data_IF_859528225219
#
_entry.id   IF_859528225219
#
_cell.length_a   1.000
_cell.length_b   1.000
_cell.length_c   1.000
_cell.angle_alpha   90.00
_cell.angle_beta   90.00
_cell.angle_gamma   90.00
#
_symmetry.space_group_name_H-M   'P 1'
#
loop_
_entity.id
_entity.type
_entity.pdbx_description
1 polymer ?
#
# COMPACT_ATOMS: atom_id res chain seq x y z
N UNK A 1 -2.12 21.57 -60.79
CA UNK A 1 -2.47 21.05 -59.35
C UNK A 1 -1.06 19.72 -59.12
N UNK A 2 -0.03 20.37 -58.11
CA UNK A 2 0.79 19.16 -58.11
C UNK A 2 0.90 18.48 -57.21
N UNK A 3 0.95 17.15 -57.21
CA UNK A 3 0.51 15.57 -56.44
C UNK A 3 1.47 15.79 -55.28
N UNK A 4 1.86 16.01 -54.02
CA UNK A 4 2.89 16.02 -53.41
C UNK A 4 3.21 14.41 -53.05
N UNK A 5 3.74 13.84 -53.60
CA UNK A 5 3.89 12.38 -53.67
C UNK A 5 5.02 12.42 -52.03
N UNK A 6 4.55 12.00 -51.31
CA UNK A 6 5.21 11.84 -49.94
C UNK A 6 6.00 10.16 -49.62
N UNK A 7 7.37 10.27 -50.17
CA UNK A 7 8.05 8.92 -50.24
C UNK A 7 8.58 9.51 -48.79
N UNK A 8 8.23 8.09 -47.89
CA UNK A 8 8.90 7.32 -46.82
C UNK A 8 10.15 6.90 -46.51
N UNK A 9 10.77 8.02 -45.80
CA UNK A 9 12.40 7.61 -45.58
C UNK A 9 12.22 6.43 -44.87
N UNK A 10 13.14 4.87 -45.47
CA UNK A 10 13.55 3.85 -45.22
C UNK A 10 13.90 3.96 -43.70
N UNK A 11 13.25 3.07 -42.69
CA UNK A 11 13.41 2.53 -41.60
C UNK A 11 14.99 2.75 -41.28
N UNK A 12 15.52 3.72 -39.95
CA UNK A 12 17.18 3.21 -39.46
C UNK A 12 16.09 2.25 -38.37
N UNK A 13 16.79 1.00 -39.08
CA UNK A 13 16.73 -0.34 -38.14
C UNK A 13 18.31 -0.41 -37.19
N UNK A 14 17.82 -0.36 -36.00
CA UNK A 14 19.05 -0.31 -34.99
C UNK A 14 18.89 0.41 -33.89
N UNK A 15 19.90 0.60 -32.98
CA UNK A 15 20.42 1.32 -31.78
C UNK A 15 20.81 2.81 -32.86
N UNK A 16 20.93 3.85 -32.36
CA UNK A 16 20.82 5.25 -32.70
C UNK A 16 22.37 5.17 -32.99
N UNK A 17 23.33 5.92 -34.06
CA UNK A 17 24.79 6.10 -34.46
C UNK A 17 25.58 6.34 -33.18
N UNK A 18 25.18 6.81 -31.98
CA UNK A 18 25.62 7.48 -30.66
C UNK A 18 25.23 6.28 -30.05
N UNK A 19 24.90 5.52 -29.82
CA UNK A 19 24.71 4.51 -28.93
C UNK A 19 25.76 4.29 -28.39
N UNK A 20 25.54 4.43 -26.75
CA UNK A 20 26.92 3.75 -25.80
C UNK A 20 26.31 1.87 -25.39
N UNK A 21 27.79 1.25 -25.21
CA UNK A 21 27.47 -0.02 -24.84
C UNK A 21 26.82 -0.35 -23.87
N UNK A 22 26.16 -1.01 -23.31
CA UNK A 22 25.70 -1.08 -21.73
C UNK A 22 27.19 -0.91 -21.01
N UNK A 23 27.14 -0.05 -19.80
CA UNK A 23 28.39 -0.55 -19.35
C UNK A 23 28.27 -1.44 -18.32
N UNK A 24 28.78 -2.38 -17.60
CA UNK A 24 28.23 -3.08 -16.24
C UNK A 24 28.69 -2.41 -14.82
N UNK A 25 28.07 -2.28 -14.05
CA UNK A 25 28.41 -1.27 -13.13
C UNK A 25 28.97 -2.54 -11.92
N UNK A 26 30.20 -2.79 -11.63
CA UNK A 26 30.07 -3.81 -10.18
C UNK A 26 29.27 -3.81 -9.17
N UNK A 27 28.01 -5.01 -8.83
CA UNK A 27 27.77 -4.74 -7.28
C UNK A 27 27.87 -4.49 -6.37
N UNK A 28 27.31 -2.96 -5.76
CA UNK A 28 28.43 -2.88 -4.79
C UNK A 28 26.99 -3.26 -3.62
N UNK A 29 27.04 -3.28 -2.42
CA UNK A 29 25.82 -3.42 -1.42
C UNK A 29 25.70 -1.91 -0.95
N UNK A 30 23.88 -2.27 -1.05
CA UNK A 30 23.78 -0.74 -0.85
C UNK A 30 23.75 -0.32 0.81
N UNK A 31 24.43 0.71 1.38
CA UNK A 31 24.70 1.28 2.71
C UNK A 31 23.36 1.02 3.32
N UNK A 32 23.39 0.45 4.82
CA UNK A 32 22.27 0.29 5.94
C UNK A 32 21.99 1.65 6.03
N UNK A 33 20.37 1.74 6.04
CA UNK A 33 19.32 2.91 5.96
C UNK A 33 18.65 2.35 7.55
N UNK A 34 18.26 3.89 8.17
CA UNK A 34 17.47 3.44 9.02
C UNK A 34 16.18 2.55 9.09
N UNK A 35 15.69 2.76 8.22
CA UNK A 35 14.54 1.48 7.79
C UNK A 35 15.24 -0.01 7.90
N UNK A 36 16.22 0.00 7.70
CA UNK A 36 16.57 -1.53 7.46
C UNK A 36 16.92 -1.81 9.58
N UNK A 37 16.91 -1.13 10.56
CA UNK A 37 16.86 -1.17 12.01
C UNK A 37 15.59 -2.23 12.32
N UNK A 38 15.63 -2.98 13.29
CA UNK A 38 14.46 -3.45 14.29
C UNK A 38 13.37 -2.26 15.02
N UNK A 39 12.35 -2.20 14.99
CA UNK A 39 11.39 -1.27 15.34
C UNK A 39 11.67 -0.96 17.25
N UNK A 40 12.20 -2.21 17.64
CA UNK A 40 12.51 -2.41 19.01
C UNK A 40 13.79 -1.26 19.08
N UNK A 41 14.18 -1.06 18.08
CA UNK A 41 15.57 -0.22 18.51
C UNK A 41 14.85 1.48 18.77
N UNK A 42 13.81 1.74 18.55
CA UNK A 42 13.19 3.32 18.24
C UNK A 42 12.37 2.96 19.64
N UNK A 43 12.17 2.14 20.31
CA UNK A 43 11.03 1.90 21.00
C UNK A 43 11.38 2.72 22.79
N UNK A 44 10.52 3.31 23.25
CA UNK A 44 10.51 3.91 24.54
C UNK A 44 10.33 2.68 25.72
N UNK A 45 10.70 3.35 26.66
CA UNK A 45 10.63 2.37 28.33
C UNK A 45 8.96 2.40 27.66
N UNK A 46 8.41 3.35 27.85
CA UNK A 46 6.68 3.28 28.19
C UNK A 46 6.00 2.34 27.39
N UNK A 47 6.49 2.37 25.67
CA UNK A 47 5.96 1.99 24.90
C UNK A 47 6.03 0.10 25.25
N UNK A 48 7.64 -0.34 25.77
CA UNK A 48 7.37 -1.08 26.24
C UNK A 48 7.21 -2.36 27.67
N UNK A 49 6.86 -1.48 28.12
CA UNK A 49 5.91 -1.72 29.05
C UNK A 49 4.57 -1.89 28.75
N UNK A 50 3.89 -0.82 27.79
CA UNK A 50 2.75 -1.12 27.31
C UNK A 50 2.49 -2.64 26.25
N UNK A 51 3.66 -2.88 25.74
CA UNK A 51 4.02 -3.91 25.11
C UNK A 51 3.75 -5.28 26.05
N UNK A 52 3.94 -4.86 27.24
CA UNK A 52 4.31 -6.13 28.38
C UNK A 52 3.03 -6.14 28.93
N UNK A 53 2.29 -5.30 29.17
CA UNK A 53 1.14 -5.36 29.48
C UNK A 53 0.06 -6.03 28.74
N UNK A 54 0.40 -5.95 27.54
CA UNK A 54 -0.36 -6.44 26.35
C UNK A 54 -0.80 -7.96 25.65
N UNK A 55 0.29 -8.37 26.31
CA UNK A 55 0.95 -9.66 26.19
C UNK A 55 -0.31 -10.90 26.66
N UNK A 56 -1.50 -10.38 26.92
CA UNK A 56 -2.15 -11.19 27.07
C UNK A 56 -3.33 -11.78 25.44
N UNK A 57 -3.06 -11.43 24.43
CA UNK A 57 -3.87 -11.72 23.73
C UNK A 57 -2.83 -12.76 22.46
N UNK A 58 -3.22 -13.84 22.67
CA UNK A 58 -2.88 -14.97 22.07
C UNK A 58 -2.39 -15.05 20.83
N UNK A 59 -1.07 -14.37 20.30
CA UNK A 59 -0.51 -14.75 18.96
C UNK A 59 -1.19 -13.42 17.88
N UNK A 60 -2.07 -12.71 18.35
CA UNK A 60 -2.39 -11.36 17.36
C UNK A 60 -1.52 -10.51 17.48
N UNK A 61 -0.74 -10.38 16.42
CA UNK A 61 0.03 -9.15 15.89
C UNK A 61 -1.12 -8.25 15.35
N UNK A 62 -1.18 -7.16 15.96
CA UNK A 62 -2.24 -5.90 16.04
C UNK A 62 -1.48 -5.37 14.25
N UNK A 63 -0.90 -5.79 13.48
CA UNK A 63 -0.25 -5.07 12.38
C UNK A 63 -1.20 -5.44 10.82
N UNK A 64 -3.13 -6.31 11.45
CA UNK A 64 -3.98 -5.87 9.82
C UNK A 64 -3.98 -4.31 10.41
N UNK A 65 -4.32 -3.54 9.13
CA UNK A 65 -4.66 -2.21 9.34
C UNK A 65 -6.61 -2.37 8.87
N UNK A 66 -7.15 -1.94 9.83
CA UNK A 66 -8.65 -2.13 10.56
C UNK A 66 -8.68 -2.92 11.83
N UNK A 67 -7.13 -3.48 12.49
CA UNK A 67 -7.51 -4.17 13.74
C UNK A 67 -7.69 -3.31 14.65
N UNK A 68 -9.37 -2.99 15.05
CA UNK A 68 -9.85 -2.10 16.23
C UNK A 68 -9.28 -3.12 17.41
N UNK A 69 -8.34 -2.28 18.24
CA UNK A 69 -7.89 -2.88 19.74
C UNK A 69 -9.09 -2.71 20.76
N UNK A 70 -9.57 -4.04 20.75
CA UNK A 70 -10.35 -3.86 21.81
C UNK A 70 -10.34 -3.62 23.52
N UNK A 71 -10.76 -2.22 23.50
CA UNK A 71 -10.42 -2.18 24.97
C UNK A 71 -11.47 -2.32 25.82
N UNK A 72 -11.27 -3.48 26.84
CA UNK A 72 -12.24 -4.37 27.55
C UNK A 72 -12.16 -3.49 28.67
N UNK A 73 -12.80 -2.09 28.86
CA UNK A 73 -13.64 -1.52 29.89
C UNK A 73 -14.74 -2.18 30.49
N UNK A 74 -15.07 -1.80 31.85
CA UNK A 74 -16.51 -2.70 32.36
C UNK A 74 -17.33 -2.82 31.72
N UNK A 75 -18.79 -3.01 31.51
CA UNK A 75 -19.68 -3.24 31.34
C UNK A 75 -21.19 -2.30 31.35
N UNK A 76 -20.84 -1.11 31.16
CA UNK A 76 -21.65 -0.35 31.63
C UNK A 76 -22.17 0.70 30.20
N UNK A 77 -22.30 0.06 29.01
CA UNK A 77 -22.38 1.39 27.70
C UNK A 77 -23.80 0.38 26.68
N UNK A 78 -24.24 1.16 26.03
CA UNK A 78 -25.52 0.78 25.24
C UNK A 78 -24.88 -0.55 24.46
N UNK A 79 -25.94 -1.18 24.07
CA UNK A 79 -25.46 -2.31 22.78
C UNK A 79 -24.62 -1.98 21.32
N UNK A 80 -23.76 -3.20 21.56
CA UNK A 80 -22.90 -2.70 20.44
C UNK A 80 -23.51 -2.60 18.94
N UNK A 81 -22.85 -1.78 18.59
CA UNK A 81 -23.30 -1.01 17.00
C UNK A 81 -23.06 -2.27 16.21
N UNK A 82 -24.07 -3.21 15.75
CA UNK A 82 -23.42 -4.32 15.03
C UNK A 82 -23.58 -3.74 13.32
N UNK A 83 -22.40 -3.53 12.53
CA UNK A 83 -22.13 -3.09 11.00
C UNK A 83 -23.10 -3.82 10.44
N UNK A 84 -23.48 -3.02 9.45
CA UNK A 84 -24.47 -3.87 8.41
C UNK A 84 -23.73 -3.90 7.13
N UNK A 85 -23.89 -4.96 6.56
CA UNK A 85 -22.90 -5.29 5.35
C UNK A 85 -23.14 -4.45 4.22
N UNK A 86 -22.11 -4.03 4.00
CA UNK A 86 -22.47 -2.57 2.70
C UNK A 86 -22.45 -3.76 1.19
N UNK A 87 -23.08 -3.39 0.25
CA UNK A 87 -23.40 -3.75 -0.80
C UNK A 87 -23.17 -2.80 -2.01
N UNK A 88 -21.97 -2.77 -2.65
CA UNK A 88 -21.97 -2.17 -3.66
C UNK A 88 -23.26 -2.93 -5.36
N UNK A 89 -23.51 -3.24 -5.20
CA UNK A 89 -24.74 -3.65 -6.04
C UNK A 89 -26.13 -3.25 -5.53
N UNK A 90 -26.15 -3.42 -4.54
CA UNK A 90 -27.57 -2.45 -3.53
C UNK A 90 -26.97 -0.96 -3.95
N UNK A 91 -26.09 -0.47 -4.16
CA UNK A 91 -25.68 1.10 -3.64
C UNK A 91 -26.12 1.57 -5.29
N UNK A 92 -25.44 0.53 -6.36
CA UNK A 92 -25.53 0.56 -7.52
C UNK A 92 -26.98 1.07 -8.28
N UNK A 93 -27.71 0.27 -7.75
CA UNK A 93 -29.03 -0.33 -7.94
C UNK A 93 -29.87 1.14 -7.47
N UNK A 94 -29.40 1.70 -6.17
CA UNK A 94 -30.12 3.03 -5.85
C UNK A 94 -30.25 4.31 -6.16
N UNK A 95 -28.61 4.16 -6.97
CA UNK A 95 -28.14 5.66 -8.46
C UNK A 95 -28.96 5.16 -9.29
N UNK A 96 -29.44 4.27 -10.06
CA UNK A 96 -30.15 3.99 -11.21
C UNK A 96 -31.14 4.34 -11.27
N UNK A 97 -32.10 4.01 -10.23
CA UNK A 97 -33.40 3.88 -9.94
C UNK A 97 -33.51 5.39 -8.67
N UNK A 98 -33.78 6.12 -8.92
CA UNK A 98 -34.02 7.43 -8.26
C UNK A 98 -35.37 7.32 -8.16
N UNK A 99 -35.77 7.45 -6.97
CA UNK A 99 -36.90 7.42 -6.16
C UNK A 99 -37.82 8.28 -6.94
N UNK A 100 -38.95 8.40 -8.14
CA UNK A 100 -39.94 9.32 -8.56
C UNK A 100 -40.83 9.72 -7.06
#
# INVERSE_FOLDING_TARGET
MDEQQHVALPKLYGASAYARPPVTVAHTPRPVTPDDLPIAAEMTDEEVQLLAMLHATDGRVPSTPGGSVAFTAPPSGPEPLRPRPFSIRAFADRIRRPRR
#
